data_IF_168330369876
#
_entry.id   IF_168330369876
#
_cell.length_a   1.000
_cell.length_b   1.000
_cell.length_c   1.000
_cell.angle_alpha   90.00
_cell.angle_beta   90.00
_cell.angle_gamma   90.00
#
_symmetry.space_group_name_H-M   'P 1'
#
loop_
_entity.id
_entity.type
_entity.pdbx_description
1 polymer ?
#
# COMPACT_ATOMS: atom_id res chain seq x y z
N UNK A 1 15.13 -5.33 24.67
CA UNK A 1 13.80 -4.50 23.43
C UNK A 1 13.11 -3.32 23.89
N UNK A 2 13.79 -2.55 22.97
CA UNK A 2 13.78 -0.82 23.24
C UNK A 2 11.77 -1.04 22.68
N UNK A 3 11.30 -0.44 24.00
CA UNK A 3 9.85 -0.04 23.67
C UNK A 3 10.03 1.11 22.87
N UNK A 4 9.80 1.07 21.92
CA UNK A 4 9.64 2.47 20.94
C UNK A 4 8.04 2.86 21.43
N UNK A 5 7.95 4.03 22.27
CA UNK A 5 6.91 4.68 22.76
C UNK A 5 5.60 4.57 21.52
N UNK A 6 4.90 3.46 21.03
CA UNK A 6 4.00 3.67 20.29
C UNK A 6 3.56 5.10 19.96
N UNK A 7 3.04 5.54 19.23
CA UNK A 7 2.65 6.87 19.13
C UNK A 7 1.28 7.11 19.20
N UNK A 8 0.72 5.92 18.93
CA UNK A 8 -0.84 5.71 19.05
C UNK A 8 -1.04 5.07 20.51
N UNK A 9 -0.28 4.35 21.44
CA UNK A 9 -0.86 3.93 22.60
C UNK A 9 -1.61 5.31 23.58
N UNK A 10 -2.64 4.86 24.38
CA UNK A 10 -3.23 5.68 24.68
C UNK A 10 -3.53 7.13 24.65
N UNK A 11 -3.71 7.15 23.02
CA UNK A 11 -3.60 8.38 22.80
C UNK A 11 -5.61 8.61 22.31
N UNK A 12 -5.66 10.10 22.28
CA UNK A 12 -7.38 10.12 22.20
C UNK A 12 -7.09 10.51 20.66
N UNK A 13 -7.52 9.43 20.01
CA UNK A 13 -7.60 9.19 18.44
C UNK A 13 -8.76 9.85 17.72
N UNK A 14 -9.42 10.59 16.40
CA UNK A 14 -10.33 10.65 15.80
C UNK A 14 -9.87 9.61 14.52
N UNK A 15 -10.90 9.14 14.22
CA UNK A 15 -10.86 7.87 13.09
C UNK A 15 -11.95 8.34 12.46
N UNK A 16 -11.62 9.01 10.92
CA UNK A 16 -12.58 10.01 10.32
C UNK A 16 -12.45 9.16 8.48
N UNK A 17 -13.44 9.04 8.35
CA UNK A 17 -13.82 7.41 6.92
C UNK A 17 -14.08 6.44 7.49
N UNK A 18 -15.34 5.95 7.85
CA UNK A 18 -15.94 4.17 8.40
C UNK A 18 -16.05 3.50 7.32
N UNK A 19 -15.45 3.66 6.14
CA UNK A 19 -15.03 2.39 5.15
C UNK A 19 -14.10 1.22 5.69
N UNK A 20 -13.50 0.22 4.92
CA UNK A 20 -12.94 -1.31 5.32
C UNK A 20 -11.77 -0.37 6.21
N UNK A 21 -11.00 0.32 5.56
CA UNK A 21 -9.74 1.01 6.43
C UNK A 21 -10.26 1.48 8.08
N UNK A 22 -11.03 2.51 7.75
CA UNK A 22 -11.41 2.98 9.29
C UNK A 22 -11.50 2.34 10.28
N UNK A 23 -12.97 0.89 9.75
CA UNK A 23 -13.27 0.19 10.52
C UNK A 23 -12.30 -1.02 11.04
N UNK A 24 -11.38 -0.95 10.29
CA UNK A 24 -10.21 -2.04 10.68
C UNK A 24 -9.30 -1.54 11.71
N UNK A 25 -8.91 0.04 11.09
CA UNK A 25 -7.89 0.86 12.20
C UNK A 25 -9.23 1.04 13.96
N UNK A 26 -10.37 0.98 13.80
CA UNK A 26 -11.32 0.82 14.94
C UNK A 26 -11.14 -0.24 16.08
N UNK A 27 -11.23 -1.02 14.79
CA UNK A 27 -11.44 -2.70 15.49
C UNK A 27 -10.01 -3.47 16.28
N UNK A 28 -8.64 -2.00 15.42
CA UNK A 28 -7.61 -2.61 16.36
C UNK A 28 -7.03 -1.69 17.41
N UNK A 29 -7.32 -0.84 17.38
CA UNK A 29 -7.02 0.21 18.61
C UNK A 29 -8.49 0.91 19.42
N UNK A 30 -9.56 0.31 19.28
CA UNK A 30 -10.39 0.36 20.57
C UNK A 30 -9.87 -0.23 21.78
N UNK A 31 -9.38 -1.02 21.97
CA UNK A 31 -8.50 -1.48 23.42
C UNK A 31 -7.20 -1.12 23.82
N UNK A 32 -6.61 -0.10 22.94
CA UNK A 32 -4.94 0.41 23.25
C UNK A 32 -5.23 1.94 23.26
N UNK A 33 -6.53 2.67 22.88
CA UNK A 33 -6.52 3.94 22.89
C UNK A 33 -7.65 4.47 22.97
N UNK A 34 -8.29 5.83 23.51
CA UNK A 34 -9.46 6.67 23.21
C UNK A 34 -9.83 7.10 22.00
N UNK A 35 -10.62 6.26 21.43
CA UNK A 35 -10.76 6.15 20.05
C UNK A 35 -12.34 6.63 19.71
N UNK A 36 -12.72 7.76 18.98
CA UNK A 36 -13.63 8.87 18.78
C UNK A 36 -14.10 8.27 17.00
N UNK A 37 -15.03 8.54 16.41
CA UNK A 37 -15.48 7.86 15.23
C UNK A 37 -15.80 8.61 14.49
N UNK A 38 -16.31 9.70 13.35
CA UNK A 38 -16.78 10.45 12.32
C UNK A 38 -16.63 9.81 11.04
N UNK A 39 -18.07 10.00 9.99
CA UNK A 39 -17.72 9.64 8.70
C UNK A 39 -19.30 10.60 8.56
N UNK A 40 -18.40 11.08 7.27
CA UNK A 40 -19.44 12.37 6.59
C UNK A 40 -21.05 11.90 6.07
N UNK A 41 -21.38 10.18 5.73
CA UNK A 41 -22.28 9.42 5.76
C UNK A 41 -23.16 9.41 7.23
N UNK A 42 -23.45 9.78 7.43
CA UNK A 42 -24.60 9.79 8.79
C UNK A 42 -24.71 8.22 9.02
N UNK A 43 -25.36 7.97 7.89
CA UNK A 43 -26.47 6.60 7.73
C UNK A 43 -25.08 5.53 7.73
N UNK A 44 -23.66 5.50 8.31
CA UNK A 44 -23.39 4.39 8.37
C UNK A 44 -23.60 3.95 9.75
N UNK A 45 -24.45 2.47 9.76
CA UNK A 45 -24.67 1.80 10.93
C UNK A 45 -23.60 1.01 11.41
N UNK A 46 -22.72 1.31 12.97
CA UNK A 46 -21.73 0.40 13.15
C UNK A 46 -22.55 -0.15 14.36
N UNK A 47 -23.00 -1.65 13.88
CA UNK A 47 -23.30 -2.40 15.35
C UNK A 47 -22.78 -2.54 16.70
N UNK A 48 -22.32 -1.43 17.06
CA UNK A 48 -21.67 -1.12 18.44
C UNK A 48 -21.40 -0.01 19.05
N UNK A 49 -21.96 -0.04 20.32
CA UNK A 49 -21.89 1.30 21.22
C UNK A 49 -20.50 1.94 21.28
N UNK A 50 -20.46 2.74 19.55
CA UNK A 50 -19.26 3.31 19.95
C UNK A 50 -19.40 4.92 19.85
N UNK A 51 -18.42 5.45 20.36
CA UNK A 51 -18.01 7.11 20.73
C UNK A 51 -18.21 7.72 19.27
N UNK A 52 -19.08 7.60 18.30
CA UNK A 52 -19.29 8.17 17.04
C UNK A 52 -20.05 9.58 17.61
N UNK A 53 -19.43 10.89 17.05
CA UNK A 53 -19.25 11.84 17.83
C UNK A 53 -20.01 12.91 16.21
N UNK A 54 -19.84 14.26 16.87
CA UNK A 54 -21.01 14.84 15.97
C UNK A 54 -19.68 16.21 15.45
N UNK A 55 -20.31 17.25 14.46
CA UNK A 55 -18.95 17.68 14.21
C UNK A 55 -18.94 19.16 15.24
N UNK A 56 -20.09 18.91 15.90
CA UNK A 56 -19.92 20.21 17.21
C UNK A 56 -18.95 19.27 18.28
N UNK A 57 -18.91 17.99 18.45
CA UNK A 57 -18.43 17.85 19.56
C UNK A 57 -16.62 17.59 19.06
N UNK A 58 -16.60 17.02 18.11
CA UNK A 58 -15.00 17.33 17.13
C UNK A 58 -14.46 18.76 17.57
N UNK A 59 -15.07 19.74 17.10
CA UNK A 59 -14.29 20.92 16.94
C UNK A 59 -14.13 21.27 18.74
N UNK A 60 -14.64 20.73 19.88
CA UNK A 60 -14.38 20.88 20.86
C UNK A 60 -13.37 19.82 21.89
N UNK A 61 -13.01 18.93 21.05
CA UNK A 61 -12.28 17.55 21.82
C UNK A 61 -11.04 18.55 21.06
N UNK A 62 -9.72 18.06 21.57
CA UNK A 62 -8.35 18.28 21.37
C UNK A 62 -7.81 16.75 21.47
N UNK A 63 -7.57 16.18 19.72
CA UNK A 63 -7.21 14.68 19.41
C UNK A 63 -5.74 14.74 19.69
N UNK A 64 -4.93 13.94 20.01
CA UNK A 64 -3.52 13.78 19.83
C UNK A 64 -3.14 13.13 18.23
N UNK A 65 -4.18 11.74 18.12
CA UNK A 65 -4.08 11.71 16.27
C UNK A 65 -5.41 11.67 15.72
N UNK A 66 -5.26 11.90 14.66
CA UNK A 66 -6.22 11.93 13.91
C UNK A 66 -5.84 10.48 12.72
N UNK A 67 -6.90 9.29 12.50
CA UNK A 67 -6.44 8.60 11.24
C UNK A 67 -7.35 9.05 10.24
N UNK A 68 -6.59 8.92 9.09
CA UNK A 68 -8.24 9.44 7.84
C UNK A 68 -8.19 7.79 7.11
N UNK A 69 -9.59 7.62 6.41
CA UNK A 69 -9.56 6.64 5.68
C UNK A 69 -8.95 7.48 3.85
N UNK A 70 -8.16 6.31 3.25
CA UNK A 70 -7.83 6.74 1.85
C UNK A 70 -8.76 7.65 1.12
N UNK A 71 -10.06 7.29 0.94
CA UNK A 71 -11.17 7.79 0.28
C UNK A 71 -11.54 9.36 0.68
N UNK A 72 -11.10 10.04 1.83
CA UNK A 72 -11.25 10.90 2.48
C UNK A 72 -10.64 12.19 2.02
N UNK A 73 -10.82 13.39 1.11
CA UNK A 73 -10.17 14.30 0.70
C UNK A 73 -10.23 15.77 1.55
N UNK A 74 -9.20 16.02 2.23
CA UNK A 74 -8.74 16.84 3.16
C UNK A 74 -9.29 18.40 2.70
N UNK A 75 -9.28 19.11 1.25
CA UNK A 75 -9.92 19.58 0.92
C UNK A 75 -10.98 19.71 0.16
N UNK A 76 -11.73 18.87 0.63
CA UNK A 76 -13.32 18.89 -0.08
C UNK A 76 -13.64 17.69 0.96
N UNK A 77 -14.01 17.97 1.99
CA UNK A 77 -14.89 17.16 3.08
C UNK A 77 -15.06 18.31 4.02
N UNK A 78 -16.52 17.95 4.75
CA UNK A 78 -16.98 18.32 5.83
C UNK A 78 -15.97 18.97 6.93
N UNK A 79 -15.11 18.28 7.47
CA UNK A 79 -14.16 18.77 8.69
C UNK A 79 -12.83 19.42 7.77
N UNK A 80 -12.89 19.89 6.91
CA UNK A 80 -11.85 20.21 5.31
C UNK A 80 -10.91 21.43 6.24
N UNK A 81 -11.49 22.55 6.95
CA UNK A 81 -10.48 23.38 7.65
C UNK A 81 -10.21 22.97 9.40
N UNK A 82 -10.90 22.17 10.06
CA UNK A 82 -10.28 21.06 11.02
C UNK A 82 -9.23 20.35 10.77
N UNK A 83 -9.03 19.70 9.68
CA UNK A 83 -7.44 18.75 8.86
C UNK A 83 -7.03 19.47 8.49
N UNK A 84 -7.04 20.89 7.96
CA UNK A 84 -5.87 22.03 7.57
C UNK A 84 -4.91 22.36 8.93
N UNK A 85 -6.07 22.41 9.72
CA UNK A 85 -5.67 23.38 11.42
C UNK A 85 -4.30 22.08 12.08
N UNK A 86 -5.12 21.23 11.50
CA UNK A 86 -4.63 19.95 12.53
C UNK A 86 -3.60 18.92 11.73
N UNK A 87 -3.07 18.94 10.43
CA UNK A 87 -2.41 18.37 9.01
C UNK A 87 -1.46 17.53 10.05
N UNK A 88 -0.09 18.14 11.28
CA UNK A 88 0.25 17.48 11.70
C UNK A 88 0.30 16.32 12.28
N UNK A 89 -0.95 16.22 13.28
CA UNK A 89 -1.41 15.29 13.86
C UNK A 89 -2.48 13.83 13.18
N UNK A 90 -2.65 14.00 11.52
CA UNK A 90 -3.17 13.33 10.08
C UNK A 90 -2.34 11.68 10.30
N UNK A 91 -2.33 10.99 10.15
CA UNK A 91 -1.89 9.53 9.86
C UNK A 91 -2.74 8.80 9.02
N UNK A 92 -2.41 7.44 8.06
CA UNK A 92 -2.95 6.76 7.22
C UNK A 92 -3.11 5.63 8.52
N UNK A 93 -3.65 4.22 7.97
CA UNK A 93 -3.51 2.57 8.55
C UNK A 93 -2.41 2.10 8.18
N UNK A 94 -1.64 3.06 7.14
CA UNK A 94 -0.45 2.20 7.23
C UNK A 94 0.74 2.94 8.15
N UNK A 95 0.30 3.72 8.63
CA UNK A 95 1.77 4.61 9.69
C UNK A 95 1.18 4.15 10.91
N UNK A 96 0.00 3.57 11.12
CA UNK A 96 -0.69 2.71 12.35
C UNK A 96 -0.18 1.23 12.15
N UNK A 97 -0.12 0.62 11.28
CA UNK A 97 0.27 -0.81 11.20
C UNK A 97 1.94 -0.72 11.45
N UNK A 98 2.81 0.32 10.73
CA UNK A 98 4.29 0.41 10.58
C UNK A 98 4.34 0.95 12.34
N UNK A 99 4.01 1.56 13.09
CA UNK A 99 3.99 1.70 14.25
C UNK A 99 4.00 0.46 15.43
N UNK A 100 3.12 -0.56 15.26
CA UNK A 100 3.10 -1.60 16.03
C UNK A 100 3.29 -3.00 15.38
N UNK A 101 4.16 -3.12 14.25
CA UNK A 101 4.74 -3.95 13.64
C UNK A 101 6.11 -3.80 13.03
N UNK A 102 6.98 -4.57 13.27
CA UNK A 102 8.64 -3.98 12.59
C UNK A 102 8.45 -5.12 11.82
N UNK A 103 7.74 -5.43 10.98
CA UNK A 103 7.99 -6.73 10.05
C UNK A 103 8.82 -6.08 8.54
N UNK A 104 8.92 -7.30 7.98
CA UNK A 104 9.25 -7.24 6.34
C UNK A 104 8.05 -6.78 5.92
N UNK A 105 8.14 -5.62 5.04
CA UNK A 105 7.04 -4.80 4.49
C UNK A 105 7.66 -4.79 2.18
N UNK A 106 6.77 -5.21 1.87
CA UNK A 106 7.03 -5.06 0.38
C UNK A 106 5.69 -4.15 -0.07
N UNK A 107 6.07 -2.96 -0.41
CA UNK A 107 4.81 -2.19 -1.10
C UNK A 107 5.02 -1.89 -2.57
N UNK A 108 3.60 -1.92 -3.34
CA UNK A 108 3.95 -1.99 -4.59
C UNK A 108 2.87 -0.57 -4.58
N UNK A 109 3.00 -0.10 -5.67
CA UNK A 109 2.48 1.65 -6.13
C UNK A 109 2.55 1.61 -7.54
N UNK A 110 2.33 2.27 -8.20
CA UNK A 110 1.74 2.98 -9.36
C UNK A 110 0.87 3.19 -10.05
N UNK A 111 0.58 3.22 -11.27
CA UNK A 111 -0.93 3.56 -12.14
C UNK A 111 -1.41 2.18 -12.02
N UNK A 112 -0.98 1.45 -13.16
CA UNK A 112 -1.09 0.54 -13.03
C UNK A 112 -0.93 -0.89 -12.86
N UNK A 113 -1.38 -2.10 -12.76
CA UNK A 113 -0.48 -3.47 -12.39
C UNK A 113 -0.44 -3.39 -10.90
N UNK A 114 -0.76 -2.54 -9.92
CA UNK A 114 -0.69 -2.54 -8.53
C UNK A 114 -1.01 -4.34 -8.38
N UNK A 115 -2.26 -4.56 -8.05
CA UNK A 115 -3.24 -5.66 -7.18
C UNK A 115 -2.47 -6.94 -8.06
N UNK A 116 -2.26 -7.23 -9.33
CA UNK A 116 -1.60 -7.98 -10.52
C UNK A 116 -0.61 -8.17 -9.46
N UNK A 117 0.92 -7.42 -9.61
CA UNK A 117 2.15 -7.77 -9.23
C UNK A 117 1.77 -8.24 -7.88
N UNK A 118 0.85 -7.30 -6.76
CA UNK A 118 1.04 -7.73 -5.17
C UNK A 118 0.72 -9.17 -5.03
N UNK A 119 -0.87 -9.61 -5.80
CA UNK A 119 -1.04 -10.86 -5.50
C UNK A 119 -0.65 -11.69 -6.12
N UNK A 120 0.42 -11.58 -7.10
CA UNK A 120 1.41 -12.59 -7.69
C UNK A 120 2.44 -12.71 -6.51
N UNK A 121 2.88 -11.31 -6.32
CA UNK A 121 4.08 -11.98 -5.10
C UNK A 121 3.76 -12.47 -4.30
N UNK A 122 2.69 -12.15 -3.51
CA UNK A 122 1.85 -12.72 -2.33
C UNK A 122 2.28 -14.40 -2.63
N UNK A 123 1.32 -14.77 -3.59
CA UNK A 123 1.20 -16.46 -3.81
C UNK A 123 2.59 -16.74 -3.69
N UNK A 124 3.36 -16.18 -4.47
CA UNK A 124 5.08 -16.86 -4.62
C UNK A 124 5.79 -16.91 -3.47
N UNK A 125 5.33 -15.89 -2.60
CA UNK A 125 6.02 -15.95 -1.11
C UNK A 125 5.46 -17.02 -0.34
N UNK A 126 3.81 -17.16 -0.49
CA UNK A 126 3.17 -18.14 0.58
C UNK A 126 3.56 -19.73 -0.32
N UNK A 127 3.26 -19.78 -1.90
CA UNK A 127 4.15 -21.38 -2.60
C UNK A 127 5.07 -21.66 -1.69
N UNK A 128 6.19 -21.01 -1.14
CA UNK A 128 7.86 -20.78 -0.89
C UNK A 128 7.52 -21.09 0.61
N UNK A 129 6.06 -20.86 1.39
CA UNK A 129 6.44 -21.81 2.55
C UNK A 129 6.65 -20.52 3.57
N UNK A 130 6.35 -19.27 2.96
CA UNK A 130 6.91 -17.72 3.74
C UNK A 130 5.45 -17.69 4.29
N UNK A 131 5.26 -16.78 5.40
CA UNK A 131 3.88 -16.17 5.88
C UNK A 131 3.78 -14.80 5.77
N UNK A 132 3.18 -15.26 4.57
CA UNK A 132 3.06 -13.38 3.80
C UNK A 132 1.37 -12.94 3.81
N UNK A 133 1.43 -12.06 4.44
CA UNK A 133 -0.12 -11.06 3.94
C UNK A 133 -0.27 -10.12 3.18
N UNK A 134 -1.10 -10.40 2.17
CA UNK A 134 -1.68 -9.56 1.38
C UNK A 134 -3.02 -8.01 1.96
N UNK A 135 -2.04 -7.42 2.08
CA UNK A 135 -2.93 -6.01 2.81
C UNK A 135 -3.21 -4.95 1.53
N UNK A 136 -3.83 -3.79 2.52
CA UNK A 136 -4.06 -2.57 1.58
C UNK A 136 -5.27 -2.00 0.61
N UNK A 137 -5.02 -1.96 -0.61
CA UNK A 137 -5.92 -1.95 -1.50
C UNK A 137 -6.49 -2.77 -2.15
N UNK A 138 -5.79 -3.81 -2.13
CA UNK A 138 -6.34 -5.00 -1.94
C UNK A 138 -6.12 -5.93 -1.37
N UNK A 139 -6.83 -7.51 -1.32
CA UNK A 139 -6.64 -8.62 0.18
C UNK A 139 -7.43 -7.67 1.39
N UNK A 140 -6.93 -7.87 2.44
CA UNK A 140 -7.52 -7.63 3.43
C UNK A 140 -6.96 -5.95 4.04
N UNK A 141 -8.02 -5.25 4.59
CA UNK A 141 -7.30 -4.05 5.21
C UNK A 141 -5.99 -4.46 5.91
N UNK A 142 -5.27 -2.66 6.25
CA UNK A 142 -3.96 -2.88 6.37
C UNK A 142 -4.14 -3.85 8.23
N UNK A 143 -4.93 -3.29 8.51
CA UNK A 143 -5.17 -3.66 10.34
C UNK A 143 -6.06 -4.98 11.19
N UNK A 144 -6.40 -5.84 9.77
CA UNK A 144 -7.33 -6.39 10.08
C UNK A 144 -6.69 -8.56 10.44
N UNK A 145 -5.17 -8.29 10.26
CA UNK A 145 -5.00 -9.31 10.00
C UNK A 145 -4.19 -9.63 11.43
N UNK A 146 -4.44 -11.00 12.10
CA UNK A 146 -4.12 -11.77 13.47
C UNK A 146 -2.90 -12.51 13.23
N UNK A 147 -2.56 -13.36 14.15
CA UNK A 147 -1.76 -14.20 14.06
C UNK A 147 -0.13 -13.90 13.52
N UNK A 148 0.23 -12.05 13.36
CA UNK A 148 1.21 -11.89 12.97
C UNK A 148 2.31 -12.16 13.73
N UNK A 149 3.98 -13.00 13.58
CA UNK A 149 4.69 -13.02 13.83
C UNK A 149 5.79 -12.27 13.34
N UNK A 150 7.11 -12.28 14.34
CA UNK A 150 8.54 -11.53 13.20
C UNK A 150 9.11 -11.86 12.14
N UNK A 151 7.97 -13.53 11.42
CA UNK A 151 9.04 -13.71 10.48
C UNK A 151 7.55 -13.18 9.30
N UNK A 152 6.44 -12.75 10.05
CA UNK A 152 5.52 -12.21 8.64
C UNK A 152 5.92 -11.10 7.97
N UNK A 153 5.25 -11.64 6.21
CA UNK A 153 6.51 -10.49 5.15
C UNK A 153 4.81 -9.53 4.66
N UNK A 154 4.49 -8.45 5.15
CA UNK A 154 3.82 -7.60 4.83
C UNK A 154 3.67 -7.40 3.03
N UNK A 155 2.77 -7.70 2.36
CA UNK A 155 2.59 -7.47 0.82
C UNK A 155 1.33 -5.78 0.68
N UNK A 156 2.09 -5.28 0.73
CA UNK A 156 0.95 -4.11 0.45
C UNK A 156 0.81 -3.43 -0.70
N UNK A 157 -0.36 -3.13 -1.20
CA UNK A 157 -0.68 -2.67 -2.17
C UNK A 157 -1.27 -1.46 -2.14
N UNK A 158 -0.57 -0.15 -2.17
CA UNK A 158 -0.60 1.27 -1.80
C UNK A 158 -1.01 1.78 -2.71
N UNK A 159 -2.51 2.88 -2.42
CA UNK A 159 -2.79 3.76 -3.21
C UNK A 159 -1.74 5.29 -3.02
N UNK A 160 -2.08 5.99 -4.50
CA UNK A 160 -1.73 7.68 -3.97
C UNK A 160 -1.73 8.35 -2.60
N UNK A 161 -3.29 7.72 -2.42
CA UNK A 161 -3.72 8.64 -1.21
C UNK A 161 -3.39 8.48 -0.22
N UNK A 162 -2.99 7.15 0.51
CA UNK A 162 -2.23 6.56 1.54
C UNK A 162 -1.08 7.39 1.50
N UNK A 163 -0.45 6.87 0.37
CA UNK A 163 0.79 7.39 0.49
C UNK A 163 1.25 8.59 1.47
N UNK A 164 0.28 9.48 0.10
CA UNK A 164 0.21 11.14 0.42
C UNK A 164 -0.16 11.94 1.76
N UNK A 165 -0.93 10.65 2.47
CA UNK A 165 -1.21 11.35 3.87
C UNK A 165 -0.09 10.66 5.09
N UNK A 166 0.55 9.32 4.47
CA UNK A 166 1.53 9.10 5.69
C UNK A 166 2.88 9.82 5.81
N UNK A 167 2.69 9.48 7.25
CA UNK A 167 4.45 9.96 7.75
C UNK A 167 5.30 9.50 8.10
N UNK A 168 4.97 8.10 8.63
CA UNK A 168 6.02 7.64 9.48
C UNK A 168 6.43 5.87 9.03
N UNK A 169 4.97 5.40 7.92
CA UNK A 169 5.42 4.18 7.08
C UNK A 169 6.83 4.17 5.95
N UNK A 170 6.86 3.08 6.63
CA UNK A 170 8.34 2.91 5.86
C UNK A 170 8.16 1.02 5.43
N UNK A 171 8.86 1.01 4.09
CA UNK A 171 8.81 -0.42 3.52
C UNK A 171 10.62 -0.42 2.94
N UNK A 172 10.40 -1.68 3.34
CA UNK A 172 11.98 -2.38 3.36
C UNK A 172 12.22 -2.55 1.47
N UNK A 173 11.08 -3.00 0.74
CA UNK A 173 11.59 -3.07 -0.37
C UNK A 173 9.69 -2.23 -1.58
N UNK A 174 10.11 -0.81 -2.19
CA UNK A 174 9.56 -0.25 -2.32
C UNK A 174 9.16 -0.69 -3.82
N UNK A 175 8.65 -0.66 -4.47
CA UNK A 175 7.73 -0.63 -6.32
C UNK A 175 7.24 0.43 -6.69
N UNK A 176 8.00 0.80 -7.78
CA UNK A 176 7.09 1.72 -8.63
C UNK A 176 6.66 1.45 -9.77
N UNK A 177 5.71 0.99 -10.12
CA UNK A 177 5.55 0.35 -11.56
C UNK A 177 5.36 0.91 -12.71
N UNK A 178 4.98 2.09 -12.86
CA UNK A 178 4.57 3.01 -13.65
C UNK A 178 3.90 4.31 -13.13
N UNK A 179 3.98 5.51 -13.88
CA UNK A 179 2.94 6.50 -13.60
C UNK A 179 2.74 7.27 -15.06
N UNK A 180 1.77 7.09 -15.14
CA UNK A 180 0.94 8.07 -15.70
C UNK A 180 -0.37 8.78 -15.35
N UNK A 181 -0.77 10.05 -16.10
CA UNK A 181 -1.87 10.88 -15.53
C UNK A 181 -3.09 10.27 -15.15
N UNK A 182 -3.31 9.63 -13.73
CA UNK A 182 -4.18 9.73 -13.09
C UNK A 182 -4.74 10.43 -11.76
N UNK A 183 -5.73 10.09 -11.45
CA UNK A 183 -6.61 10.60 -9.76
C UNK A 183 -6.19 12.57 -10.01
N UNK A 184 -6.03 13.14 -11.15
CA UNK A 184 -5.74 14.57 -11.40
C UNK A 184 -6.62 15.07 -10.53
N UNK A 185 -8.31 15.19 -10.69
CA UNK A 185 -9.29 15.72 -9.88
C UNK A 185 -9.10 15.77 -8.09
N UNK A 186 -8.16 15.09 -7.62
CA UNK A 186 -7.77 14.86 -6.12
C UNK A 186 -6.45 15.50 -6.04
N UNK A 187 -5.19 14.91 -6.66
CA UNK A 187 -3.75 15.40 -6.63
C UNK A 187 -3.47 17.18 -7.20
N UNK A 188 -4.77 17.51 -7.50
CA UNK A 188 -4.99 18.64 -8.61
C UNK A 188 -3.70 19.06 -9.93
N UNK A 189 -2.43 18.19 -9.77
CA UNK A 189 -2.00 18.19 -10.45
C UNK A 189 -1.09 17.24 -10.66
N UNK A 190 -0.59 16.86 -11.99
CA UNK A 190 0.41 15.71 -12.38
C UNK A 190 1.81 15.62 -11.05
N UNK A 191 2.55 16.59 -11.08
CA UNK A 191 3.27 17.01 -9.94
C UNK A 191 3.13 16.12 -8.70
N UNK A 192 2.11 16.82 -8.30
CA UNK A 192 1.41 16.27 -6.87
C UNK A 192 1.09 14.53 -6.93
N UNK A 193 0.91 14.03 -8.14
CA UNK A 193 0.27 12.46 -7.96
C UNK A 193 2.14 11.97 -7.70
N UNK A 194 2.60 12.25 -8.70
CA UNK A 194 4.01 11.87 -8.71
C UNK A 194 4.65 11.66 -7.85
N UNK A 195 4.45 13.31 -6.75
CA UNK A 195 5.21 12.81 -5.24
C UNK A 195 4.45 12.33 -4.62
N UNK A 196 3.30 12.49 -4.67
CA UNK A 196 2.84 10.92 -3.49
C UNK A 196 3.06 9.95 -3.42
N UNK A 197 3.24 9.40 -4.84
CA UNK A 197 3.95 7.65 -4.62
C UNK A 197 5.71 8.07 -4.51
N UNK A 198 6.04 8.94 -4.84
CA UNK A 198 7.61 9.16 -4.28
C UNK A 198 7.53 9.14 -3.28
N UNK A 199 6.86 9.73 -2.45
CA UNK A 199 6.69 9.39 -0.79
C UNK A 199 7.03 8.45 -0.29
N UNK A 200 6.69 7.21 -0.65
CA UNK A 200 7.08 5.57 -0.35
C UNK A 200 8.62 5.54 -0.39
N UNK A 201 9.46 6.14 -1.70
CA UNK A 201 10.93 5.74 -1.48
C UNK A 201 11.65 6.98 -0.78
N UNK A 202 11.01 8.30 -0.40
CA UNK A 202 11.52 9.08 0.27
C UNK A 202 11.70 8.54 1.60
N UNK A 203 10.63 8.19 2.38
CA UNK A 203 10.64 7.40 3.55
C UNK A 203 11.55 6.02 3.85
N UNK A 204 12.41 5.41 3.09
CA UNK A 204 13.00 4.18 2.74
C UNK A 204 14.24 5.26 3.41
N UNK A 205 14.91 4.06 4.63
CA UNK A 205 16.45 4.14 5.09
C UNK A 205 17.62 3.27 4.15
N UNK A 206 18.87 3.78 4.62
CA UNK A 206 19.84 2.92 4.44
C UNK A 206 19.37 1.49 4.73
N UNK A 207 19.65 0.41 3.37
CA UNK A 207 19.57 -1.08 3.84
C UNK A 207 18.20 -1.14 3.27
N UNK A 208 17.74 -0.01 2.70
CA UNK A 208 15.88 -0.45 1.97
C UNK A 208 16.46 -0.67 0.57
N UNK A 209 15.54 -1.39 -0.32
CA UNK A 209 15.49 -1.29 -2.22
C UNK A 209 14.48 -0.65 -2.79
N UNK A 210 14.15 -0.03 -3.85
CA UNK A 210 13.66 0.26 -4.43
C UNK A 210 13.30 -0.18 -5.88
N UNK A 211 12.50 -0.71 -6.70
CA UNK A 211 12.73 -1.09 -7.59
C UNK A 211 11.18 0.32 -8.46
N UNK A 212 12.21 0.10 -9.95
CA UNK A 212 11.28 1.23 -10.48
C UNK A 212 11.21 0.94 -11.93
N UNK A 213 10.19 1.47 -13.00
CA UNK A 213 10.63 0.84 -14.39
C UNK A 213 11.92 2.16 -14.82
N UNK A 214 12.29 1.38 -15.57
CA UNK A 214 13.24 1.90 -16.35
C UNK A 214 13.53 2.90 -17.40
N UNK A 215 12.68 2.84 -18.03
CA UNK A 215 12.03 3.73 -19.34
C UNK A 215 10.57 4.56 -19.04
N UNK A 216 10.25 5.44 -17.96
CA UNK A 216 9.33 6.20 -17.34
C UNK A 216 10.06 7.56 -17.16
N UNK A 217 9.43 8.37 -17.87
CA UNK A 217 10.21 9.50 -17.61
C UNK A 217 9.89 10.82 -16.79
N UNK A 218 8.64 10.65 -16.09
CA UNK A 218 8.16 11.09 -14.58
C UNK A 218 8.93 10.17 -13.37
N UNK A 219 9.46 8.94 -13.65
CA UNK A 219 9.78 8.22 -12.40
C UNK A 219 11.46 8.82 -12.60
N UNK A 220 12.21 8.76 -13.75
CA UNK A 220 13.37 9.15 -14.20
C UNK A 220 13.79 10.63 -13.82
N UNK A 221 12.82 11.83 -14.32
CA UNK A 221 12.74 12.70 -13.57
C UNK A 221 12.87 13.15 -12.28
N UNK A 222 11.87 12.18 -11.41
CA UNK A 222 11.77 12.11 -10.61
C UNK A 222 13.24 11.85 -9.40
N UNK A 223 13.87 10.74 -9.84
CA UNK A 223 14.90 10.17 -9.38
C UNK A 223 16.23 10.87 -9.27
N UNK A 224 16.33 11.45 -10.27
CA UNK A 224 16.92 12.64 -10.59
C UNK A 224 17.40 13.51 -9.37
N UNK A 225 16.29 14.29 -9.04
CA UNK A 225 15.89 15.01 -8.47
C UNK A 225 16.22 15.05 -7.41
N UNK A 226 16.73 14.43 -6.44
CA UNK A 226 17.11 13.34 -5.16
C UNK A 226 17.57 12.41 -4.66
N UNK A 227 18.26 12.63 -3.69
CA UNK A 227 19.33 11.42 -3.29
C UNK A 227 18.64 10.60 -2.24
N UNK A 228 17.89 9.49 -2.89
CA UNK A 228 17.35 8.50 -2.12
C UNK A 228 18.57 7.57 -1.52
N UNK A 229 17.85 7.09 -0.40
CA UNK A 229 18.70 6.64 1.04
C UNK A 229 18.84 5.08 0.71
N UNK A 230 17.52 4.19 -0.04
CA UNK A 230 17.88 3.06 -0.75
C UNK A 230 18.69 2.96 -2.02
N UNK A 231 18.63 1.61 -1.96
CA UNK A 231 19.08 1.36 -3.32
C UNK A 231 18.32 0.83 -4.52
N UNK A 232 18.77 2.02 -6.27
CA UNK A 232 17.60 1.71 -6.94
C UNK A 232 17.84 1.14 -7.39
N UNK A 233 16.68 -0.12 -8.07
CA UNK A 233 17.45 -1.10 -9.34
C UNK A 233 16.10 -0.37 -10.29
N UNK A 234 16.82 -0.22 -11.34
CA UNK A 234 15.89 0.01 -12.98
C UNK A 234 15.43 -1.07 -13.56
N UNK A 235 13.82 -1.18 -13.50
CA UNK A 235 13.74 -2.65 -13.77
C UNK A 235 13.33 -2.51 -15.05
N UNK A 236 13.68 -3.13 -16.27
CA UNK A 236 13.16 -3.32 -17.48
C UNK A 236 12.80 -4.65 -18.10
N UNK A 237 11.86 -5.13 -19.16
CA UNK A 237 11.63 -6.12 -19.74
C UNK A 237 12.42 -7.26 -20.56
N UNK A 238 13.54 -6.64 -21.00
CA UNK A 238 14.71 -6.69 -22.03
C UNK A 238 15.31 -7.30 -21.29
N UNK A 239 15.79 -7.11 -19.93
CA UNK A 239 16.55 -7.80 -19.21
C UNK A 239 16.61 -9.19 -18.48
N UNK A 240 15.20 -9.10 -19.02
CA UNK A 240 14.76 -11.24 -17.92
C UNK A 240 14.12 -11.63 -19.30
N UNK A 241 14.49 -11.23 -20.57
CA UNK A 241 13.52 -12.14 -21.29
C UNK A 241 14.45 -13.37 -21.28
N UNK A 242 15.12 -14.15 -20.69
CA UNK A 242 15.62 -15.43 -20.33
C UNK A 242 14.62 -16.28 -19.51
N UNK A 243 14.32 -14.83 -18.40
CA UNK A 243 13.36 -15.61 -17.35
C UNK A 243 12.03 -15.32 -17.53
N UNK A 244 11.44 -14.44 -18.16
CA UNK A 244 10.00 -14.65 -19.17
C UNK A 244 9.84 -15.61 -19.80
N UNK A 245 10.96 -15.70 -20.83
CA UNK A 245 10.32 -17.05 -21.80
C UNK A 245 10.25 -18.37 -21.07
N UNK A 246 10.69 -18.37 -19.88
CA UNK A 246 9.90 -19.71 -19.18
C UNK A 246 8.38 -19.94 -18.73
N UNK A 247 8.09 -18.16 -18.22
CA UNK A 247 6.72 -18.24 -18.26
C UNK A 247 5.28 -18.81 -19.42
N UNK A 248 5.24 -19.55 -19.48
CA UNK A 248 4.23 -19.96 -20.28
C UNK A 248 2.61 -19.29 -20.03
N UNK A 249 2.00 -19.29 -19.22
CA UNK A 249 1.00 -18.87 -19.05
C UNK A 249 0.37 -17.47 -19.91
N UNK A 250 -0.82 -17.69 -20.42
CA UNK A 250 -1.52 -16.67 -21.54
C UNK A 250 -1.65 -15.75 -21.02
N UNK A 251 -1.82 -15.36 -20.02
CA UNK A 251 -2.03 -13.94 -19.02
C UNK A 251 -0.94 -12.91 -19.43
N UNK A 252 0.41 -13.51 -19.41
CA UNK A 252 1.65 -12.34 -19.67
C UNK A 252 2.02 -12.24 -20.98
N UNK A 253 0.98 -12.47 -21.69
CA UNK A 253 1.62 -12.15 -23.34
C UNK A 253 1.45 -10.79 -23.29
N UNK A 254 0.73 -9.90 -23.36
CA UNK A 254 0.55 -8.49 -23.39
C UNK A 254 1.93 -7.92 -22.26
N UNK A 255 2.04 -6.71 -23.26
CA UNK A 255 3.16 -5.72 -22.84
C UNK A 255 3.33 -5.41 -21.09
N UNK A 256 1.96 -4.99 -20.96
CA UNK A 256 1.70 -4.30 -19.53
C UNK A 256 2.07 -5.42 -18.72
N UNK A 257 1.21 -6.69 -18.71
CA UNK A 257 1.74 -7.84 -17.95
C UNK A 257 2.87 -8.36 -18.01
N UNK A 258 3.95 -8.53 -19.03
CA UNK A 258 5.25 -8.95 -19.26
C UNK A 258 5.76 -7.93 -18.27
N UNK A 259 5.77 -6.20 -18.08
CA UNK A 259 5.93 -5.61 -17.03
C UNK A 259 6.10 -5.95 -15.87
N UNK A 260 5.01 -5.89 -15.31
CA UNK A 260 4.47 -6.64 -14.15
C UNK A 260 5.26 -7.92 -13.71
N UNK A 261 5.31 -9.06 -14.72
CA UNK A 261 6.36 -10.43 -14.52
C UNK A 261 7.59 -10.10 -14.30
N UNK A 262 8.15 -8.47 -14.81
CA UNK A 262 9.71 -8.07 -14.67
C UNK A 262 10.00 -7.60 -13.20
N UNK A 263 9.13 -7.24 -12.61
CA UNK A 263 8.68 -6.41 -11.55
C UNK A 263 8.88 -7.84 -10.23
N UNK A 264 7.98 -8.77 -10.58
CA UNK A 264 8.32 -9.77 -9.70
C UNK A 264 9.46 -10.70 -9.97
N UNK A 265 9.77 -10.89 -11.11
CA UNK A 265 11.10 -11.71 -11.17
C UNK A 265 12.17 -10.93 -10.38
N UNK A 266 12.31 -9.87 -10.09
CA UNK A 266 13.72 -8.69 -9.80
C UNK A 266 12.95 -8.52 -8.29
N UNK A 267 12.07 -8.82 -8.11
CA UNK A 267 11.68 -9.22 -6.37
C UNK A 267 12.31 -9.80 -5.79
N UNK A 268 11.29 -11.62 -6.50
CA UNK A 268 11.94 -12.67 -6.09
C UNK A 268 13.61 -12.96 -6.32
N UNK A 269 14.04 -12.53 -7.17
CA UNK A 269 15.68 -13.00 -6.96
C UNK A 269 16.18 -12.12 -6.33
N UNK A 270 15.68 -10.61 -5.41
CA UNK A 270 16.67 -10.02 -4.82
C UNK A 270 15.99 -10.92 -3.31
N UNK A 271 15.11 -11.26 -3.13
CA UNK A 271 14.44 -12.56 -1.75
C UNK A 271 15.18 -13.25 -2.08
N UNK A 272 16.02 -13.23 -2.65
CA UNK A 272 16.53 -15.18 -3.14
C UNK A 272 15.61 -16.33 -3.38
N UNK A 273 14.49 -16.00 -3.65
CA UNK A 273 13.02 -16.94 -3.80
C UNK A 273 13.75 -18.26 -4.83
N UNK A 274 13.15 -19.36 -4.50
CA UNK A 274 13.40 -20.69 -5.45
C UNK A 274 12.83 -20.24 -6.76
N UNK A 275 13.58 -20.15 -8.04
CA UNK A 275 13.11 -20.00 -9.33
C UNK A 275 12.06 -21.13 -10.12
N UNK A 276 12.40 -22.41 -9.49
CA UNK A 276 11.50 -23.44 -10.32
C UNK A 276 9.97 -23.57 -9.63
N UNK A 277 10.18 -23.05 -8.33
CA UNK A 277 8.77 -22.40 -7.44
C UNK A 277 7.90 -21.25 -7.97
N UNK A 278 9.04 -20.27 -8.12
CA UNK A 278 8.49 -19.14 -8.98
C UNK A 278 7.82 -19.35 -10.66
N UNK A 279 8.34 -19.64 -10.90
CA UNK A 279 8.04 -20.17 -12.67
C UNK A 279 6.70 -21.03 -12.38
N UNK A 280 6.64 -22.20 -11.68
CA UNK A 280 5.54 -22.68 -11.30
C UNK A 280 4.15 -21.96 -10.94
N UNK A 281 4.31 -21.65 -9.51
CA UNK A 281 3.23 -20.27 -9.31
C UNK A 281 2.57 -19.56 -10.15
N UNK A 282 3.42 -18.94 -11.19
CA UNK A 282 3.15 -17.38 -12.26
C UNK A 282 2.60 -18.64 -13.29
N UNK A 283 3.05 -19.59 -13.46
CA UNK A 283 2.21 -20.28 -14.53
C UNK A 283 0.94 -20.84 -14.33
N UNK A 284 0.49 -20.96 -13.21
CA UNK A 284 -0.45 -21.62 -12.82
C UNK A 284 -2.19 -20.04 -12.26
N UNK A 285 -1.17 -18.89 -12.34
CA UNK A 285 -2.09 -17.77 -12.17
C UNK A 285 -2.99 -17.56 -13.18
N UNK A 286 -4.55 -17.12 -12.28
CA UNK A 286 -5.74 -17.09 -13.51
C UNK A 286 -5.92 -15.81 -13.53
N UNK A 287 -5.35 -14.73 -13.56
CA UNK A 287 -5.79 -13.37 -13.40
C UNK A 287 -6.76 -12.90 -12.02
N UNK A 288 -6.85 -11.80 -11.77
CA UNK A 288 -7.93 -11.14 -11.08
C UNK A 288 -9.23 -11.22 -11.36
N UNK A 289 -9.52 -11.61 -10.38
CA UNK A 289 -11.28 -11.41 -10.44
C UNK A 289 -11.82 -9.86 -11.32
N UNK A 290 -12.27 -9.80 -12.60
CA UNK A 290 -12.44 -8.52 -13.02
C UNK A 290 -11.67 -7.87 -13.42
N UNK A 291 -10.55 -8.42 -13.59
CA UNK A 291 -9.10 -7.62 -13.88
C UNK A 291 -7.98 -8.44 -15.21
N UNK A 292 -8.99 -8.38 -16.35
CA UNK A 292 -8.39 -9.51 -17.62
C UNK A 292 -8.17 -10.85 -17.05
N UNK A 293 -9.12 -11.17 -16.37
CA UNK A 293 -9.51 -12.88 -15.87
C UNK A 293 -9.46 -13.29 -17.12
N UNK A 294 -8.66 -14.61 -17.21
CA UNK A 294 -9.30 -15.71 -18.32
C UNK A 294 -10.43 -16.26 -17.77
N UNK A 295 -11.50 -16.06 -18.34
CA UNK A 295 -12.56 -17.02 -17.57
C UNK A 295 -12.95 -17.79 -19.13
N UNK A 296 -12.94 -18.21 -19.69
CA UNK A 296 -12.77 -19.13 -21.05
C UNK A 296 -11.90 -19.14 -21.78
N UNK A 297 -10.86 -20.00 -22.18
CA UNK A 297 -9.90 -20.50 -22.71
C UNK A 297 -10.30 -21.72 -24.19
N UNK A 298 -11.62 -21.56 -25.30
CA UNK A 298 -11.44 -22.25 -26.20
C UNK A 298 -9.78 -23.37 -26.78
N UNK A 299 -9.91 -24.16 -26.22
CA UNK A 299 -9.05 -24.91 -26.76
C UNK A 299 -9.26 -25.71 -28.36
N UNK A 300 -8.85 -24.74 -29.20
CA UNK A 300 -9.05 -25.46 -30.67
C UNK A 300 -8.49 -26.76 -30.68
#
# INVERSE_FOLDING_TARGET
MKIFNNIFLGKKILIYGLGKSGISSYKFLKNKSDVYLFDDNQKIYLKTNQKKISLKQIKKINFDRIIISPGIDISNCKLSKFLKKNFQKIYTDLDVLFSFYNNEVITITGTNGKSTTAKILHDVLVDQNKDSRLIGNIGNPALSEKNITKKTIFVIEASSYQLDYSKIFRSKYAVILNITPDHIERHKTLKNYVNAKFKLLRSQIRGSFAFVKKNDDLIIKQIKKVKYKAKIYKVQTSNLNKEISKVTNKYFISDGNKENLSFILKIALKLKLNKKKLIKTINKFKGLDFRQQIIFDKKN
#
